data_IF_378629521835
#
_entry.id   IF_378629521835
#
_cell.length_a   1.000
_cell.length_b   1.000
_cell.length_c   1.000
_cell.angle_alpha   90.00
_cell.angle_beta   90.00
_cell.angle_gamma   90.00
#
_symmetry.space_group_name_H-M   'P 1'
#
loop_
_entity.id
_entity.type
_entity.pdbx_description
1 polymer ?
#
# COMPACT_ATOMS: atom_id res chain seq x y z
N UNK A 1 -0.06 15.19 34.51
CA UNK A 1 -0.55 15.17 32.91
C UNK A 1 -0.08 13.74 31.97
N UNK A 2 -1.29 13.49 31.44
CA UNK A 2 -1.24 12.33 31.39
C UNK A 2 -0.72 12.13 28.86
N UNK A 3 0.40 11.24 29.08
CA UNK A 3 0.48 11.28 27.72
C UNK A 3 -0.68 10.88 26.79
N UNK A 4 -1.01 11.45 25.89
CA UNK A 4 -1.72 10.80 24.53
C UNK A 4 -1.26 9.93 23.78
N UNK A 5 -1.47 8.81 23.25
CA UNK A 5 -0.53 8.35 22.72
C UNK A 5 -1.46 9.14 20.67
N UNK A 6 0.07 9.65 20.39
CA UNK A 6 -0.85 10.12 19.31
C UNK A 6 -1.45 9.80 18.32
N UNK A 7 -2.28 10.48 17.80
CA UNK A 7 -2.78 10.24 16.26
C UNK A 7 -2.18 9.63 15.09
N UNK A 8 -1.27 8.90 14.73
CA UNK A 8 -0.29 8.53 13.78
C UNK A 8 -0.19 7.00 13.25
N UNK A 9 -0.15 6.58 12.73
CA UNK A 9 0.13 5.28 12.12
C UNK A 9 1.63 5.86 11.43
N UNK A 10 2.48 5.85 11.62
CA UNK A 10 4.09 5.58 10.98
C UNK A 10 4.54 5.11 10.02
N UNK A 11 4.33 3.55 10.19
CA UNK A 11 4.70 2.36 9.46
C UNK A 11 3.48 1.38 9.09
N UNK A 12 3.67 0.94 8.44
CA UNK A 12 2.86 -0.28 7.66
C UNK A 12 4.17 -1.09 7.13
N UNK A 13 4.44 -2.22 7.98
CA UNK A 13 5.39 -2.84 7.43
C UNK A 13 4.73 -4.49 6.83
N UNK A 14 5.36 -4.86 5.60
CA UNK A 14 4.83 -6.09 5.20
C UNK A 14 6.18 -7.17 5.57
N UNK A 15 5.42 -8.53 5.98
CA UNK A 15 6.79 -9.74 5.99
C UNK A 15 6.50 -10.15 4.82
N UNK A 16 7.30 -10.27 3.70
CA UNK A 16 8.01 -10.93 2.48
C UNK A 16 8.70 -12.05 2.62
N UNK A 17 8.76 -13.37 1.52
CA UNK A 17 9.55 -14.34 1.08
C UNK A 17 10.63 -14.23 0.83
N UNK A 18 9.99 -12.65 -0.18
CA UNK A 18 11.21 -12.78 -0.93
C UNK A 18 11.40 -11.20 -1.55
N UNK A 19 12.45 -10.80 -0.49
CA UNK A 19 12.31 -9.50 -0.93
C UNK A 19 13.06 -8.42 -1.76
N UNK A 20 13.63 -9.57 -2.80
CA UNK A 20 14.23 -8.58 -4.06
C UNK A 20 12.87 -8.53 -4.78
N UNK A 21 12.31 -9.59 -5.23
CA UNK A 21 10.79 -9.96 -5.96
C UNK A 21 10.07 -8.28 -5.51
N UNK A 22 9.72 -7.94 -4.40
CA UNK A 22 8.77 -7.64 -3.62
C UNK A 22 9.57 -5.62 -3.65
N UNK A 23 10.75 -5.69 -2.69
CA UNK A 23 11.44 -4.71 -3.47
C UNK A 23 10.60 -4.06 -5.07
N UNK A 24 11.56 -4.79 -5.90
CA UNK A 24 11.57 -4.68 -7.01
C UNK A 24 10.37 -3.63 -7.40
N UNK A 25 8.90 -4.71 -7.20
CA UNK A 25 7.47 -4.39 -7.44
C UNK A 25 6.74 -3.10 -7.27
N UNK A 26 7.53 -2.43 -5.78
CA UNK A 26 7.07 -1.33 -5.03
C UNK A 26 8.01 -0.33 -5.56
N UNK A 27 9.25 -0.52 -6.34
CA UNK A 27 9.97 0.85 -6.86
C UNK A 27 8.62 1.19 -7.93
N UNK A 28 8.30 0.61 -8.74
CA UNK A 28 8.09 0.43 -9.91
C UNK A 28 6.99 2.01 -9.34
N UNK A 29 6.27 2.23 -8.01
CA UNK A 29 5.61 3.14 -8.15
C UNK A 29 6.13 4.38 -8.08
N UNK A 30 7.60 4.34 -7.88
CA UNK A 30 8.26 5.60 -7.81
C UNK A 30 8.34 6.56 -6.97
N UNK A 31 7.74 5.90 -5.97
CA UNK A 31 7.81 6.22 -4.52
C UNK A 31 9.36 6.51 -3.45
N UNK A 32 9.34 7.85 -3.41
CA UNK A 32 10.90 7.48 -2.74
C UNK A 32 11.25 6.42 -1.67
N UNK A 33 12.52 6.06 -1.97
CA UNK A 33 12.97 4.79 -1.33
C UNK A 33 13.93 5.55 -0.18
N UNK A 34 13.95 4.82 1.49
CA UNK A 34 14.73 5.31 2.44
C UNK A 34 16.50 4.95 2.01
N UNK A 35 17.09 5.94 2.44
CA UNK A 35 18.69 5.94 2.26
C UNK A 35 19.18 4.52 3.51
N UNK A 36 18.23 4.20 4.28
CA UNK A 36 18.40 3.30 5.04
C UNK A 36 18.08 1.65 4.75
N UNK A 37 17.31 1.64 3.16
CA UNK A 37 16.83 0.48 3.20
C UNK A 37 18.34 -0.72 2.72
N UNK A 38 18.25 -1.93 2.88
CA UNK A 38 19.22 -3.07 2.69
C UNK A 38 18.57 -4.33 2.27
N UNK A 39 19.38 -5.28 2.48
CA UNK A 39 18.65 -6.55 2.46
C UNK A 39 18.05 -7.23 3.28
N UNK A 40 17.96 -6.33 4.89
CA UNK A 40 17.15 -6.52 5.97
C UNK A 40 15.77 -5.80 6.08
N UNK A 41 15.48 -4.26 5.37
CA UNK A 41 14.67 -3.84 5.34
C UNK A 41 14.29 -2.90 4.26
N UNK A 42 13.32 -2.82 3.48
CA UNK A 42 13.45 -1.65 2.39
C UNK A 42 12.41 -0.53 2.97
N UNK A 43 12.03 0.52 2.78
CA UNK A 43 11.46 1.38 3.19
C UNK A 43 11.26 2.57 2.27
N UNK A 44 9.83 2.55 1.81
CA UNK A 44 9.25 3.75 0.69
C UNK A 44 8.54 5.11 1.80
N UNK A 45 9.08 6.49 1.53
CA UNK A 45 8.04 7.37 2.22
C UNK A 45 6.98 7.44 1.25
N UNK A 46 5.91 7.76 1.81
CA UNK A 46 4.36 8.15 1.48
C UNK A 46 3.91 9.75 1.95
N UNK A 47 2.98 9.93 2.35
CA UNK A 47 2.74 11.13 2.30
C UNK A 47 1.67 11.18 3.74
N UNK A 48 1.04 9.45 4.14
CA UNK A 48 0.76 8.82 5.02
C UNK A 48 2.08 7.77 5.68
N UNK A 49 1.60 6.84 6.15
CA UNK A 49 2.51 5.79 6.99
C UNK A 49 3.62 5.15 6.03
N UNK A 50 4.67 5.35 6.25
CA UNK A 50 5.91 4.58 5.29
C UNK A 50 5.52 2.97 5.29
N UNK A 51 5.80 2.82 3.88
CA UNK A 51 5.50 1.37 3.73
C UNK A 51 6.82 0.46 3.89
N UNK A 52 6.76 -0.25 4.87
CA UNK A 52 8.31 -1.00 5.40
C UNK A 52 8.25 -2.49 4.53
N UNK A 53 9.13 -3.04 4.47
CA UNK A 53 8.87 -4.19 3.79
C UNK A 53 10.30 -4.74 4.85
N UNK A 54 9.89 -6.39 4.70
CA UNK A 54 10.92 -6.91 5.65
C UNK A 54 10.74 -8.70 5.73
N UNK A 55 12.00 -9.14 5.88
CA UNK A 55 11.62 -10.61 5.89
C UNK A 55 10.74 -11.44 6.71
N UNK A 56 10.27 -12.46 6.46
CA UNK A 56 9.19 -13.11 6.63
C UNK A 56 9.73 -13.98 8.15
N UNK A 57 10.92 -14.28 8.35
CA UNK A 57 11.60 -14.51 8.84
C UNK A 57 12.06 -13.50 10.42
N UNK A 58 11.58 -12.88 10.33
CA UNK A 58 11.96 -11.64 10.79
C UNK A 58 10.74 -11.48 11.86
N UNK A 59 9.70 -11.64 10.75
CA UNK A 59 8.27 -11.29 11.48
C UNK A 59 7.85 -12.60 12.47
N UNK A 60 8.45 -13.63 12.19
CA UNK A 60 7.96 -14.67 12.63
C UNK A 60 8.74 -14.96 14.07
N UNK A 61 10.62 -14.63 14.43
CA UNK A 61 10.88 -14.49 15.42
C UNK A 61 10.16 -13.38 16.32
N UNK A 62 9.07 -12.11 15.95
CA UNK A 62 8.77 -11.63 16.50
C UNK A 62 7.72 -11.48 16.92
N UNK A 63 6.36 -12.18 16.26
CA UNK A 63 5.28 -12.06 16.56
C UNK A 63 5.12 -13.85 15.91
N UNK A 64 5.31 -14.24 16.19
CA UNK A 64 5.07 -15.84 15.12
C UNK A 64 4.92 -16.09 14.28
N UNK A 65 4.86 -17.66 13.89
CA UNK A 65 4.23 -18.09 12.45
C UNK A 65 3.30 -17.10 11.58
N UNK A 66 3.79 -16.69 10.38
CA UNK A 66 3.12 -15.65 9.18
C UNK A 66 2.56 -17.15 8.81
N UNK A 67 1.13 -15.99 8.21
CA UNK A 67 0.14 -17.01 7.41
C UNK A 67 0.80 -17.89 6.43
N UNK A 68 -0.12 -19.06 5.90
CA UNK A 68 0.37 -19.96 5.18
C UNK A 68 1.03 -18.96 3.43
N UNK A 69 1.21 -19.21 2.65
CA UNK A 69 1.63 -18.56 1.18
C UNK A 69 0.04 -18.94 0.75
N UNK A 70 -0.61 -17.76 0.20
CA UNK A 70 -2.36 -17.69 -0.44
C UNK A 70 -2.94 -17.85 0.43
N UNK A 71 -2.40 -17.82 1.89
CA UNK A 71 -3.69 -17.39 2.85
C UNK A 71 -4.40 -15.79 3.50
N UNK A 72 -5.50 -16.13 3.47
CA UNK A 72 -6.31 -14.84 3.72
C UNK A 72 -6.02 -13.82 4.40
N UNK A 73 -5.49 -12.72 3.94
CA UNK A 73 -4.67 -11.41 4.58
C UNK A 73 -6.13 -10.61 4.88
N UNK A 74 -6.07 -10.33 6.15
CA UNK A 74 -6.77 -9.79 7.05
C UNK A 74 -6.85 -7.95 6.81
N UNK A 75 -6.46 -7.29 6.39
CA UNK A 75 -6.23 -6.11 5.96
C UNK A 75 -6.26 -5.81 4.11
N UNK A 76 -6.50 -4.71 3.82
CA UNK A 76 -6.70 -3.83 2.46
C UNK A 76 -5.79 -2.98 2.85
N UNK A 77 -4.66 -2.70 1.94
CA UNK A 77 -3.73 -1.29 1.53
C UNK A 77 -4.52 -0.30 1.10
N UNK A 78 -4.39 0.84 1.10
CA UNK A 78 -5.49 2.22 -0.09
C UNK A 78 -4.56 3.12 -0.38
N UNK A 79 -4.67 3.25 -1.66
CA UNK A 79 -4.09 4.76 -2.71
C UNK A 79 -5.10 5.24 -2.66
N UNK A 80 -5.43 6.70 -1.95
CA UNK A 80 -6.71 7.48 -1.98
C UNK A 80 -6.16 8.30 -3.65
N UNK A 81 -7.14 8.78 -4.18
CA UNK A 81 -7.02 9.65 -5.43
C UNK A 81 -7.95 11.30 -5.65
N UNK A 82 -7.68 11.84 -6.43
CA UNK A 82 -8.28 13.27 -5.93
C UNK A 82 -9.70 13.55 -6.78
N UNK A 83 -9.58 12.43 -7.92
CA UNK A 83 -11.40 12.36 -8.75
C UNK A 83 -10.97 11.47 -9.62
N UNK A 84 -11.85 11.02 -10.47
CA UNK A 84 -12.35 9.54 -11.11
C UNK A 84 -11.16 9.74 -12.15
N UNK A 85 -11.02 10.87 -12.83
CA UNK A 85 -9.70 10.54 -13.97
C UNK A 85 -8.52 10.12 -13.61
N UNK A 86 -7.82 10.42 -12.01
CA UNK A 86 -6.83 9.88 -11.84
C UNK A 86 -6.85 8.43 -11.45
N UNK A 87 -8.01 7.81 -11.12
CA UNK A 87 -8.51 6.70 -10.83
C UNK A 87 -8.17 5.97 -12.17
N UNK A 88 -8.44 5.98 -13.29
CA UNK A 88 -8.45 5.88 -14.35
C UNK A 88 -7.09 5.97 -15.26
N UNK A 89 -6.58 6.74 -15.35
CA UNK A 89 -4.92 7.35 -15.51
C UNK A 89 -3.85 6.41 -14.27
N UNK A 90 -3.93 5.98 -13.13
CA UNK A 90 -3.41 5.24 -12.31
C UNK A 90 -3.54 3.69 -13.06
N UNK A 91 -4.95 3.51 -13.61
CA UNK A 91 -5.03 1.93 -13.80
C UNK A 91 -4.44 1.88 -15.40
N UNK A 92 -4.01 2.68 -16.14
CA UNK A 92 -3.71 2.28 -17.58
C UNK A 92 -1.78 2.66 -16.68
N UNK A 93 -1.35 3.41 -16.18
CA UNK A 93 -0.16 3.18 -15.86
C UNK A 93 0.57 2.08 -15.38
N UNK A 94 -0.89 1.55 -13.96
CA UNK A 94 -0.07 0.19 -13.35
C UNK A 94 -0.26 -0.83 -14.32
N UNK A 95 -1.09 -0.98 -15.21
CA UNK A 95 -1.09 -2.13 -16.07
C UNK A 95 0.27 -2.50 -16.87
N UNK A 96 1.17 -1.68 -17.05
CA UNK A 96 2.13 -1.88 -17.57
C UNK A 96 3.04 -1.80 -16.22
N UNK A 97 3.10 -2.29 -15.27
CA UNK A 97 3.67 -2.54 -13.65
C UNK A 97 3.88 -4.25 -14.09
N UNK A 98 5.30 -4.85 -13.81
CA UNK A 98 5.42 -6.09 -14.22
C UNK A 98 5.03 -6.89 -12.95
N UNK A 99 4.59 -7.92 -12.93
CA UNK A 99 3.97 -8.86 -11.64
C UNK A 99 2.75 -8.48 -10.57
N UNK A 100 1.95 -7.23 -11.57
CA UNK A 100 1.00 -6.95 -10.69
C UNK A 100 -0.22 -8.15 -11.20
N UNK A 101 -1.13 -8.22 -10.07
CA UNK A 101 -2.37 -9.10 -10.48
C UNK A 101 -3.30 -7.99 -10.30
N UNK A 102 -4.08 -7.02 -10.97
CA UNK A 102 -5.06 -6.37 -11.19
C UNK A 102 -6.15 -6.99 -11.25
N UNK A 103 -7.09 -6.87 -10.40
CA UNK A 103 -8.62 -7.72 -10.13
C UNK A 103 -9.41 -7.52 -10.64
N UNK A 104 -9.44 -6.66 -11.41
CA UNK A 104 -10.72 -5.31 -12.48
C UNK A 104 -10.31 -4.66 -12.70
N UNK A 105 -11.41 -3.67 -13.99
CA UNK A 105 -11.24 -2.41 -14.37
C UNK A 105 -11.51 -1.85 -13.45
N UNK A 106 -11.36 0.01 -13.35
CA UNK A 106 -12.37 0.78 -13.10
C UNK A 106 -13.48 0.99 -12.56
N UNK A 107 -14.29 0.60 -11.71
CA UNK A 107 -15.92 0.94 -11.37
C UNK A 107 -16.55 2.38 -10.85
N UNK A 108 -17.53 2.41 -11.08
CA UNK A 108 -18.13 3.42 -9.96
C UNK A 108 -18.97 2.31 -8.83
N UNK A 109 -18.39 3.10 -7.75
CA UNK A 109 -19.01 2.36 -6.20
C UNK A 109 -20.00 3.16 -5.60
N UNK A 110 -20.76 2.06 -4.88
CA UNK A 110 -22.38 2.09 -4.29
C UNK A 110 -22.43 3.40 -3.63
N UNK A 111 -21.26 4.07 -2.99
CA UNK A 111 -21.44 5.04 -1.61
C UNK A 111 -20.74 6.11 -2.92
N UNK A 112 -20.67 6.76 -3.60
CA UNK A 112 -20.05 7.59 -4.57
C UNK A 112 -18.47 7.65 -4.59
N UNK A 113 -18.15 6.84 -5.52
CA UNK A 113 -16.88 6.87 -5.61
C UNK A 113 -16.23 5.91 -7.15
N UNK A 114 -14.70 5.90 -7.18
CA UNK A 114 -14.38 5.30 -8.39
C UNK A 114 -13.28 4.52 -7.93
N UNK A 115 -12.99 2.93 -8.61
CA UNK A 115 -12.02 2.31 -8.22
C UNK A 115 -11.93 1.45 -8.50
N UNK A 116 -10.40 0.61 -8.79
CA UNK A 116 -9.91 -0.65 -8.71
C UNK A 116 -9.11 -1.37 -7.15
N UNK A 117 -8.86 -2.76 -7.69
CA UNK A 117 -7.89 -3.50 -6.66
C UNK A 117 -7.02 -3.88 -7.36
N UNK A 118 -6.32 -4.10 -6.50
CA UNK A 118 -4.97 -4.89 -6.89
C UNK A 118 -3.84 -5.78 -5.91
N UNK A 119 -3.36 -6.92 -6.41
CA UNK A 119 -2.96 -7.74 -5.44
C UNK A 119 -1.25 -7.39 -6.11
N UNK A 120 -0.56 -6.92 -4.98
CA UNK A 120 0.82 -7.64 -5.05
C UNK A 120 1.84 -9.02 -5.30
N UNK A 121 2.95 -9.19 -5.48
CA UNK A 121 3.43 -10.63 -5.40
C UNK A 121 3.18 -11.24 -4.76
N UNK A 122 3.01 -11.19 -3.48
CA UNK A 122 2.61 -12.11 -2.14
C UNK A 122 1.15 -11.73 -1.68
N UNK A 123 0.61 -11.22 -2.91
CA UNK A 123 -1.11 -11.51 -2.61
C UNK A 123 -1.61 -10.48 -1.49
N UNK A 124 -0.79 -9.37 -1.10
CA UNK A 124 -1.21 -8.52 -0.33
C UNK A 124 -2.20 -7.31 -1.54
N UNK A 125 -2.91 -7.27 -0.58
CA UNK A 125 -4.66 -6.39 -1.30
C UNK A 125 -4.39 -4.77 -1.12
N UNK A 126 -4.18 -4.28 -2.53
CA UNK A 126 -4.61 -2.90 -2.65
C UNK A 126 -5.97 -2.86 -3.06
N UNK A 127 -6.49 -1.27 -3.06
CA UNK A 127 -7.42 -0.66 -3.45
C UNK A 127 -6.65 1.05 -4.18
N UNK A 128 -7.72 1.04 -4.94
CA UNK A 128 -7.06 2.44 -5.88
C UNK A 128 -7.91 3.53 -5.82
N UNK A 129 -8.19 4.04 -5.24
CA UNK A 129 -10.06 4.81 -5.21
C UNK A 129 -9.96 6.70 -4.82
N UNK A 130 -10.87 7.12 -5.66
CA UNK A 130 -11.10 8.07 -5.07
C UNK A 130 -12.56 8.24 -4.60
N UNK A 131 -12.73 8.82 -3.31
CA UNK A 131 -14.30 8.84 -2.68
C UNK A 131 -14.52 10.53 -2.98
N UNK A 132 -16.03 10.40 -2.86
CA UNK A 132 -16.47 12.04 -3.05
C UNK A 132 -16.47 12.30 -1.55
N UNK A 133 -16.64 13.60 -1.37
CA UNK A 133 -16.39 14.37 0.02
C UNK A 133 -14.96 14.15 0.41
N UNK A 134 -14.33 14.19 -0.07
CA UNK A 134 -12.62 13.50 0.42
C UNK A 134 -11.67 14.59 -0.01
N UNK A 135 -10.81 15.40 0.75
CA UNK A 135 -9.64 16.14 0.08
C UNK A 135 -8.62 15.74 0.60
N UNK A 136 -7.23 16.24 0.21
CA UNK A 136 -5.98 16.15 0.83
C UNK A 136 -5.31 17.52 1.45
N UNK A 137 -4.80 17.28 2.20
CA UNK A 137 -3.37 18.34 2.84
C UNK A 137 -2.02 18.67 1.85
N UNK A 138 -1.64 19.70 2.29
CA UNK A 138 -0.30 20.14 1.19
C UNK A 138 0.65 19.38 1.36
N UNK A 139 0.63 17.95 1.79
CA UNK A 139 1.53 17.11 1.64
C UNK A 139 1.11 15.79 1.08
N UNK A 140 -0.21 15.72 0.43
CA UNK A 140 -0.85 14.46 -0.05
C UNK A 140 -1.83 13.49 0.63
N UNK A 141 -1.71 14.27 2.31
CA UNK A 141 -2.58 13.21 3.67
C UNK A 141 -3.93 13.47 3.23
N UNK A 142 -4.64 12.10 3.09
CA UNK A 142 -6.01 11.71 3.26
C UNK A 142 -6.92 12.73 4.00
N UNK A 143 -7.53 14.22 4.12
CA UNK A 143 -8.42 14.19 4.81
C UNK A 143 -10.22 13.90 4.32
N UNK A 144 -10.49 13.17 5.65
CA UNK A 144 -12.16 12.95 5.34
C UNK A 144 -12.92 14.15 5.77
N UNK A 145 -14.20 14.07 5.29
CA UNK A 145 -15.10 15.06 5.63
C UNK A 145 -15.91 15.28 6.95
#
# INVERSE_FOLDING_TARGET
MTDRIPARMSFVTLAVRDMPAMARFYRQFGWPESKFSDESFVAFQTSGAVLGLFPAKNYEEKFGAPPAPGAFKEFVLAINLEDRARVDAAYETMKAFDDIRILGEPKDLSFGGRGFEFLDPEGNAWEVVWAEGTSFDDRGGLILP
#
